data_IF_179660505546
#
_entry.id   IF_179660505546
#
_cell.length_a   1.000
_cell.length_b   1.000
_cell.length_c   1.000
_cell.angle_alpha   90.00
_cell.angle_beta   90.00
_cell.angle_gamma   90.00
#
_symmetry.space_group_name_H-M   'P 1'
#
loop_
_entity.id
_entity.type
_entity.pdbx_description
1 polymer ?
#
# COMPACT_ATOMS: atom_id res chain seq x y z
N UNK A 1 4.25 -16.59 3.43
CA UNK A 1 4.14 -15.36 2.49
C UNK A 1 2.91 -14.51 3.29
N UNK A 2 3.69 -13.08 3.67
CA UNK A 2 3.46 -12.32 4.60
C UNK A 2 1.97 -11.12 3.87
N UNK A 3 0.75 -11.42 4.37
CA UNK A 3 -0.59 -10.15 3.77
C UNK A 3 -0.35 -9.37 4.92
N UNK A 4 -0.86 -8.03 4.31
CA UNK A 4 -1.45 -7.11 4.97
C UNK A 4 -2.26 -6.28 4.21
N UNK A 5 -3.19 -5.87 5.09
CA UNK A 5 -4.40 -4.83 4.91
C UNK A 5 -4.01 -2.69 5.15
N UNK A 6 -4.26 -2.34 3.79
CA UNK A 6 -4.26 -0.92 3.39
C UNK A 6 -5.99 -1.07 3.16
N UNK A 7 -6.10 0.45 3.91
CA UNK A 7 -7.77 1.08 4.17
C UNK A 7 -7.74 1.80 2.24
N UNK A 8 -8.68 0.88 1.54
CA UNK A 8 -9.17 1.66 -0.03
C UNK A 8 -10.39 1.27 -0.18
N UNK A 9 -11.41 2.28 0.62
CA UNK A 9 -12.93 2.02 0.25
C UNK A 9 -13.19 2.14 -1.36
N UNK A 10 -13.84 1.05 -1.73
CA UNK A 10 -14.11 1.28 -3.51
C UNK A 10 -15.38 2.02 -3.65
N UNK A 11 -15.46 2.54 -5.01
CA UNK A 11 -16.95 2.94 -5.15
C UNK A 11 -16.69 3.03 -6.73
N UNK A 12 -17.67 2.68 -7.71
CA UNK A 12 -17.70 2.44 -9.13
C UNK A 12 -17.72 3.44 -9.69
N UNK A 13 -16.77 4.12 -10.68
CA UNK A 13 -16.86 4.99 -11.43
C UNK A 13 -17.19 6.62 -11.14
N UNK A 14 -15.97 7.24 -10.53
CA UNK A 14 -16.03 8.63 -10.50
C UNK A 14 -14.55 9.24 -10.13
N UNK A 15 -13.90 10.34 -11.10
CA UNK A 15 -12.60 10.90 -10.50
C UNK A 15 -12.53 11.25 -8.92
N UNK A 16 -11.75 11.08 -8.00
CA UNK A 16 -11.73 11.30 -6.62
C UNK A 16 -10.88 11.67 -6.20
N UNK A 17 -10.73 13.04 -6.15
CA UNK A 17 -9.39 13.68 -5.10
C UNK A 17 -9.82 13.66 -3.68
N UNK A 18 -8.99 12.68 -3.00
CA UNK A 18 -8.78 12.79 -1.85
C UNK A 18 -8.54 13.98 -0.66
N UNK A 19 -10.12 13.97 -0.44
CA UNK A 19 -9.52 15.20 0.63
C UNK A 19 -9.02 15.08 2.15
N UNK A 20 -7.67 15.13 2.56
CA UNK A 20 -7.50 15.33 4.01
C UNK A 20 -8.33 15.60 4.97
N UNK A 21 -8.98 15.36 5.81
CA UNK A 21 -9.76 15.97 6.84
C UNK A 21 -10.12 14.60 7.81
N UNK A 22 -10.17 14.89 9.10
CA UNK A 22 -9.65 15.72 9.77
C UNK A 22 -9.78 15.01 11.54
N UNK A 23 -8.39 15.65 12.43
CA UNK A 23 -8.41 15.10 13.94
C UNK A 23 -9.93 14.88 14.26
N UNK A 24 -9.84 13.67 15.38
CA UNK A 24 -10.74 14.04 16.61
C UNK A 24 -9.56 13.55 17.84
N UNK A 25 -8.99 14.42 18.37
CA UNK A 25 -8.57 14.11 20.03
C UNK A 25 -9.75 13.24 21.22
N UNK A 26 -9.62 12.47 22.42
CA UNK A 26 -9.22 12.76 23.29
C UNK A 26 -9.12 11.80 24.23
N UNK A 27 -8.30 11.18 24.79
CA UNK A 27 -7.94 11.17 26.20
C UNK A 27 -7.06 10.49 27.12
N UNK A 28 -6.32 11.21 27.55
CA UNK A 28 -5.87 11.27 29.10
C UNK A 28 -4.88 9.88 29.90
N UNK A 29 -3.98 10.22 30.46
CA UNK A 29 -3.26 9.27 31.06
C UNK A 29 -2.19 8.60 30.61
N UNK A 30 -1.00 8.77 31.38
CA UNK A 30 0.46 8.06 31.38
C UNK A 30 0.10 6.46 32.15
N UNK A 31 0.14 5.86 31.67
CA UNK A 31 0.81 4.31 32.02
C UNK A 31 1.82 3.62 30.39
N UNK A 32 2.64 2.83 31.39
CA UNK A 32 3.61 2.51 30.07
C UNK A 32 3.02 1.64 29.75
N UNK A 33 2.85 1.43 28.20
CA UNK A 33 2.82 0.75 27.15
C UNK A 33 2.96 1.28 25.66
N UNK A 34 4.15 0.49 25.17
CA UNK A 34 4.61 -0.25 23.93
C UNK A 34 4.90 1.52 23.75
N UNK A 35 6.47 1.57 23.21
CA UNK A 35 6.24 2.22 21.49
C UNK A 35 5.73 1.89 20.52
N UNK A 36 4.94 2.15 20.37
CA UNK A 36 4.60 1.64 18.41
C UNK A 36 5.81 2.15 17.57
N UNK A 37 5.65 0.91 17.01
CA UNK A 37 7.09 1.15 16.02
C UNK A 37 6.27 1.55 14.97
N UNK A 38 6.07 2.50 14.77
CA UNK A 38 5.41 3.48 14.04
C UNK A 38 6.16 4.06 12.23
N UNK A 39 7.69 4.17 12.73
CA UNK A 39 8.49 3.87 12.02
C UNK A 39 9.37 3.30 11.89
N UNK A 40 9.66 1.94 12.37
CA UNK A 40 10.16 0.42 11.59
C UNK A 40 9.71 0.42 10.47
N UNK A 41 10.38 0.53 9.38
CA UNK A 41 9.90 -0.08 7.74
C UNK A 41 9.72 -1.51 7.87
N UNK A 42 8.55 -1.93 6.99
CA UNK A 42 8.62 -3.20 6.88
C UNK A 42 9.58 -4.11 5.70
N UNK A 43 10.18 -5.53 6.70
CA UNK A 43 11.21 -5.77 5.96
C UNK A 43 11.30 -6.25 4.84
N UNK A 44 12.20 -6.14 4.02
CA UNK A 44 12.53 -5.89 2.63
C UNK A 44 11.92 -7.59 2.22
N UNK A 45 11.06 -7.94 1.17
CA UNK A 45 10.70 -8.84 0.46
C UNK A 45 9.54 -8.96 -0.70
N UNK A 46 8.97 -10.06 -0.50
CA UNK A 46 7.86 -9.97 -1.55
C UNK A 46 6.51 -9.99 -0.87
N UNK A 47 6.00 -9.58 -1.25
CA UNK A 47 4.33 -9.19 -0.44
C UNK A 47 3.19 -9.30 -1.37
N UNK A 48 1.94 -9.35 -0.88
CA UNK A 48 0.71 -9.17 -1.50
C UNK A 48 0.25 -8.20 -0.42
N UNK A 49 -0.34 -6.92 -1.87
CA UNK A 49 -0.70 -5.33 -0.92
C UNK A 49 -1.96 -5.84 -0.98
N UNK A 50 -3.02 -6.06 -0.07
CA UNK A 50 -4.22 -6.52 0.01
C UNK A 50 -5.09 -5.19 0.37
N UNK A 51 -6.19 -5.04 0.29
CA UNK A 51 -7.03 -3.50 1.17
C UNK A 51 -7.96 -4.63 2.08
N UNK A 52 -7.67 -3.71 3.34
CA UNK A 52 -8.84 -3.80 4.87
C UNK A 52 -9.67 -3.98 4.33
N UNK A 53 -10.70 -3.64 3.29
CA UNK A 53 -12.12 -3.61 2.93
C UNK A 53 -11.83 -4.78 2.66
N UNK A 54 -12.96 -5.75 2.35
CA UNK A 54 -13.39 -6.69 1.60
C UNK A 54 -14.18 -5.95 -0.07
N UNK A 55 -14.16 -7.10 -0.92
CA UNK A 55 -15.33 -6.80 -1.58
C UNK A 55 -16.66 -6.72 -1.21
N UNK A 56 -17.86 -6.61 -2.08
CA UNK A 56 -19.29 -6.82 -1.67
C UNK A 56 -19.91 -8.59 -1.11
N UNK A 57 -18.87 -8.97 -2.48
CA UNK A 57 -18.95 -10.69 -2.06
C UNK A 57 -17.98 -11.46 -1.29
N UNK A 58 -17.48 -10.34 -0.08
CA UNK A 58 -16.60 -10.93 1.30
C UNK A 58 -14.99 -11.29 0.49
N UNK A 59 -14.80 -10.95 -0.54
CA UNK A 59 -13.57 -11.37 -1.30
C UNK A 59 -12.38 -10.44 -0.98
N UNK A 60 -11.04 -10.66 -0.75
CA UNK A 60 -9.85 -10.15 -0.19
C UNK A 60 -9.34 -9.68 -1.43
N UNK A 61 -9.21 -8.03 -1.25
CA UNK A 61 -8.86 -7.63 -3.06
C UNK A 61 -7.28 -7.05 -2.53
N UNK A 62 -6.68 -7.23 -3.76
CA UNK A 62 -5.19 -6.83 -4.26
C UNK A 62 -4.86 -5.72 -4.87
N UNK A 63 -4.18 -5.13 -4.67
CA UNK A 63 -3.12 -4.38 -5.86
C UNK A 63 -2.25 -5.06 -6.80
N UNK A 64 -2.60 -4.95 -7.88
CA UNK A 64 -2.67 -5.75 -8.93
C UNK A 64 -1.88 -4.77 -10.27
N UNK A 65 -0.60 -5.35 -10.69
CA UNK A 65 -0.31 -5.05 -11.59
C UNK A 65 -0.56 -4.82 -13.20
N UNK A 66 -0.58 -3.89 -13.94
CA UNK A 66 -1.53 -4.18 -14.84
C UNK A 66 -0.36 -3.51 -16.48
N UNK A 67 0.68 -3.31 -16.30
CA UNK A 67 1.87 -3.20 -17.20
C UNK A 67 2.99 -1.59 -16.58
N UNK A 68 3.65 -1.83 -17.66
CA UNK A 68 4.41 -0.22 -17.26
C UNK A 68 3.38 0.90 -17.90
N UNK A 69 3.32 2.15 -17.41
CA UNK A 69 2.54 3.40 -17.45
C UNK A 69 1.48 3.22 -17.81
N UNK A 70 0.94 2.11 -16.95
CA UNK A 70 -0.05 2.37 -16.65
C UNK A 70 -0.54 2.01 -14.96
N UNK A 71 -1.97 2.06 -14.94
CA UNK A 71 -2.53 2.66 -13.63
C UNK A 71 -3.05 1.00 -13.12
N UNK A 72 -2.56 1.18 -11.71
CA UNK A 72 -2.29 -0.03 -10.65
C UNK A 72 -3.85 -0.11 -10.39
N UNK A 73 -4.37 -1.11 -10.50
CA UNK A 73 -5.91 -1.35 -10.17
C UNK A 73 -5.93 -2.44 -8.39
N UNK A 74 -7.11 -2.62 -8.03
CA UNK A 74 -7.99 -3.27 -7.02
C UNK A 74 -8.59 -4.64 -7.58
N UNK A 75 -8.24 -5.71 -7.47
CA UNK A 75 -8.86 -7.06 -7.80
C UNK A 75 -8.84 -8.12 -7.06
N UNK A 76 -9.80 -8.75 -6.99
CA UNK A 76 -10.00 -10.49 -6.35
C UNK A 76 -8.60 -10.74 -5.22
N UNK A 77 -8.14 -11.37 -4.84
CA UNK A 77 -6.80 -12.02 -4.28
C UNK A 77 -7.07 -13.03 -4.68
N UNK A 78 -5.99 -13.64 -6.03
CA UNK A 78 -5.76 -14.83 -6.77
C UNK A 78 -4.76 -15.13 -6.40
N UNK A 79 -3.48 -14.79 -5.71
CA UNK A 79 -2.16 -15.20 -5.63
C UNK A 79 -1.46 -15.07 -6.86
N UNK A 80 -2.26 -14.44 -7.86
CA UNK A 80 -1.34 -14.30 -9.07
C UNK A 80 0.11 -13.60 -9.28
N UNK A 81 1.09 -13.70 -9.84
CA UNK A 81 2.36 -12.99 -10.17
C UNK A 81 2.10 -11.40 -10.04
N UNK A 82 0.83 -10.89 -10.67
CA UNK A 82 0.40 -9.90 -11.05
C UNK A 82 0.34 -9.13 -9.76
N UNK A 83 -0.45 -9.74 -8.64
CA UNK A 83 -0.48 -9.40 -7.23
C UNK A 83 0.47 -9.26 -6.32
N UNK A 84 1.83 -9.81 -6.88
CA UNK A 84 3.26 -9.67 -5.78
C UNK A 84 4.12 -8.69 -5.89
N UNK A 85 4.24 -8.00 -5.23
CA UNK A 85 5.30 -7.07 -5.19
C UNK A 85 6.78 -7.11 -4.28
N UNK A 86 7.79 -6.49 -4.58
CA UNK A 86 8.80 -6.18 -3.96
C UNK A 86 8.94 -5.18 -3.45
N UNK A 87 8.86 -5.10 -2.27
CA UNK A 87 8.92 -4.31 -1.20
C UNK A 87 11.16 -4.31 -0.68
N UNK A 88 11.68 -3.16 -0.89
CA UNK A 88 12.89 -2.91 -0.54
C UNK A 88 13.01 -1.42 -0.30
N UNK A 89 14.14 -1.74 0.71
CA UNK A 89 14.35 -0.45 1.33
C UNK A 89 15.32 0.59 0.14
N UNK A 90 14.99 1.96 0.48
CA UNK A 90 15.18 3.25 0.05
C UNK A 90 15.68 3.97 0.83
N UNK A 91 15.61 4.49 1.46
CA UNK A 91 16.42 5.19 3.01
C UNK A 91 15.47 4.42 4.41
N UNK A 92 16.24 5.09 5.79
CA UNK A 92 15.76 5.00 6.73
C UNK A 92 14.14 5.14 7.00
N UNK A 93 13.47 5.45 6.43
CA UNK A 93 11.87 5.79 6.24
C UNK A 93 11.17 5.79 5.58
N UNK A 94 11.73 5.35 4.34
CA UNK A 94 11.03 5.16 2.56
C UNK A 94 11.70 3.93 2.06
N UNK A 95 10.75 3.56 1.46
CA UNK A 95 11.00 2.07 0.39
C UNK A 95 10.04 2.18 -1.02
N UNK A 96 10.90 1.39 -2.04
CA UNK A 96 10.68 1.03 -3.14
C UNK A 96 9.90 0.16 -3.04
N UNK A 97 8.72 0.05 -3.63
CA UNK A 97 7.57 -1.06 -4.48
C UNK A 97 7.65 -0.78 -5.93
N UNK A 98 7.85 -2.60 -6.06
CA UNK A 98 8.20 -2.71 -7.50
C UNK A 98 7.29 -3.82 -8.48
N UNK A 99 7.17 -4.26 -9.09
CA UNK A 99 6.18 -5.62 -9.12
C UNK A 99 7.35 -6.67 -9.16
N UNK A 100 6.63 -7.82 -8.72
CA UNK A 100 7.20 -9.17 -8.54
C UNK A 100 7.96 -9.53 -9.87
N UNK A 101 7.34 -9.37 -11.09
CA UNK A 101 7.88 -9.77 -12.68
C UNK A 101 8.42 -8.61 -13.23
N UNK A 102 8.93 -7.42 -13.01
CA UNK A 102 9.75 -6.27 -13.11
C UNK A 102 10.30 -5.53 -11.93
N UNK A 103 11.60 -5.71 -11.30
CA UNK A 103 11.97 -4.88 -10.50
C UNK A 103 12.76 -3.48 -11.03
N UNK A 104 13.12 -3.59 -13.04
CA UNK A 104 13.32 -2.30 -13.75
C UNK A 104 12.27 -1.17 -13.48
N UNK A 105 11.04 -1.66 -13.31
CA UNK A 105 9.71 -0.92 -12.79
C UNK A 105 9.32 -0.74 -11.37
N UNK A 106 8.37 0.73 -11.11
CA UNK A 106 8.52 0.93 -9.94
C UNK A 106 6.91 1.34 -9.50
N UNK A 107 6.24 1.49 -8.46
CA UNK A 107 4.83 1.68 -8.44
C UNK A 107 5.52 3.80 -8.26
N UNK A 108 4.64 4.25 -8.94
CA UNK A 108 5.14 6.38 -8.70
C UNK A 108 3.60 6.73 -8.63
N UNK A 109 4.00 8.23 -8.33
CA UNK A 109 2.33 8.82 -8.51
C UNK A 109 2.67 9.55 -9.60
N UNK A 110 1.62 8.81 -10.70
CA UNK A 110 1.31 9.58 -11.63
C UNK A 110 0.46 10.88 -11.64
N UNK A 111 -0.40 11.06 -13.15
CA UNK A 111 -1.57 12.36 -12.74
C UNK A 111 -2.75 11.76 -12.19
N UNK A 112 -2.52 12.00 -10.89
CA UNK A 112 -3.64 11.86 -9.59
C UNK A 112 -3.68 10.27 -8.89
N UNK A 113 -2.91 9.61 -10.05
CA UNK A 113 -3.15 8.05 -9.73
C UNK A 113 -1.68 7.29 -9.62
N UNK A 114 -1.92 6.14 -8.70
CA UNK A 114 -0.90 5.22 -9.08
C UNK A 114 -0.12 4.69 -10.36
N UNK A 115 0.25 4.88 -10.22
CA UNK A 115 1.09 4.32 -12.02
C UNK A 115 2.64 3.53 -11.73
N UNK A 116 2.39 1.95 -12.39
CA UNK A 116 4.07 1.80 -12.82
C UNK A 116 4.86 2.70 -13.62
N UNK A 117 6.00 2.81 -13.52
CA UNK A 117 6.84 3.63 -14.52
C UNK A 117 8.10 3.45 -14.45
N UNK A 118 8.81 3.12 -15.29
CA UNK A 118 10.29 3.28 -15.14
C UNK A 118 11.20 3.67 -13.92
N UNK A 119 12.14 2.83 -13.24
CA UNK A 119 12.83 2.76 -12.01
C UNK A 119 13.19 4.06 -11.91
N UNK A 120 12.88 5.37 -10.64
CA UNK A 120 13.68 6.75 -10.67
C UNK A 120 13.41 7.09 -9.25
N UNK A 121 13.49 6.46 -8.55
CA UNK A 121 13.81 6.79 -7.17
C UNK A 121 12.04 7.11 -6.74
N UNK A 122 10.86 6.73 -6.86
CA UNK A 122 9.61 6.71 -6.65
C UNK A 122 10.16 5.75 -4.88
N UNK A 123 9.57 6.48 -4.22
CA UNK A 123 9.30 5.87 -2.74
C UNK A 123 7.90 6.45 -2.24
N UNK A 124 7.60 4.93 -1.25
CA UNK A 124 6.73 5.09 -0.36
C UNK A 124 6.96 5.30 1.49
N UNK A 125 6.50 6.03 2.05
CA UNK A 125 6.52 5.57 3.65
C UNK A 125 5.82 4.60 3.82
N UNK A 126 5.56 3.00 4.77
CA UNK A 126 4.49 1.93 4.46
C UNK A 126 4.86 2.32 6.56
N UNK A 127 3.93 2.68 7.10
CA UNK A 127 3.76 2.37 7.97
C UNK A 127 2.63 1.63 8.84
N UNK A 128 2.94 1.13 10.29
CA UNK A 128 2.28 -0.22 10.64
C UNK A 128 1.67 1.01 11.98
N UNK A 129 0.28 0.66 11.76
CA UNK A 129 -0.58 1.01 12.89
C UNK A 129 -1.38 0.22 13.06
N UNK A 130 -2.05 0.30 14.70
CA UNK A 130 -3.28 -0.83 15.72
C UNK A 130 -4.00 -1.25 14.79
N UNK A 131 -4.04 -0.80 13.45
CA UNK A 131 -5.46 -0.94 12.53
C UNK A 131 -4.68 -1.78 11.12
N UNK A 132 -3.77 -1.67 10.80
CA UNK A 132 -2.55 -2.39 9.52
C UNK A 132 -2.30 -1.21 9.04
N UNK A 133 -1.56 -1.50 7.97
CA UNK A 133 -0.67 -0.39 7.07
C UNK A 133 -1.06 0.84 6.58
N UNK A 134 -0.57 1.86 5.99
CA UNK A 134 -0.59 3.24 5.40
C UNK A 134 0.51 3.53 4.76
#
# INVERSE_FOLDING_TARGET
MTSFALPLRSAPGGFFLFFFLLNCLLSVGALSYGRQESDVLLPAGVYAIINRVLSPEDERLAITFNGEDETVTVTDWTNDTTQQWVIADYDTTTQSVSPGSDQSLQAAWGDDVVTVLTAGSYVWTIRNNDTGYT
#
